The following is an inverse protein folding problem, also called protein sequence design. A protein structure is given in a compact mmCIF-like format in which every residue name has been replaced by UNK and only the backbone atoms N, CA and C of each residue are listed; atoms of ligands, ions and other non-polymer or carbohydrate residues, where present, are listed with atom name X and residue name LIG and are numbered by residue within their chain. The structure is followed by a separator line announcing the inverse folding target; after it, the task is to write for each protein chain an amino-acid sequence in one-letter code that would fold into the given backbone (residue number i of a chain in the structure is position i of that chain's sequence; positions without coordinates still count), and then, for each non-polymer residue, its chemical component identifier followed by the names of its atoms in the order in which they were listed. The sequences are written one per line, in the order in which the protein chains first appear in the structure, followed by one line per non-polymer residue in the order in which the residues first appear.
data_IF_387828371811
#
_entry.id   IF_387828371811
#
_cell.length_a   1.000
_cell.length_b   1.000
_cell.length_c   1.000
_cell.angle_alpha   90.00
_cell.angle_beta   90.00
_cell.angle_gamma   90.00
#
_symmetry.space_group_name_H-M   'P 1'
#
loop_
_entity.id
_entity.type
_entity.pdbx_description
1 polymer ?
#
# COMPACT_ATOMS: atom_id res chain seq x y z
N UNK A 1 24.93 -7.30 38.63
CA UNK A 1 25.40 -6.08 38.57
C UNK A 1 24.51 -5.85 37.00
N UNK A 2 23.76 -4.93 37.23
CA UNK A 2 23.10 -3.92 36.10
C UNK A 2 23.41 -3.64 35.30
N UNK A 3 23.56 -4.05 34.03
CA UNK A 3 23.85 -3.61 32.66
C UNK A 3 23.22 -2.47 32.40
N UNK A 4 23.81 -1.45 32.27
CA UNK A 4 23.55 -0.08 32.14
C UNK A 4 22.94 -0.26 29.75
N UNK A 5 21.73 -0.36 29.77
CA UNK A 5 21.02 0.42 28.47
C UNK A 5 21.87 2.19 28.31
N UNK A 6 22.12 2.01 27.01
CA UNK A 6 22.19 3.39 27.02
C UNK A 6 20.76 4.10 26.34
N UNK A 7 20.69 4.84 26.94
CA UNK A 7 18.79 5.83 26.42
C UNK A 7 19.13 6.11 25.15
N UNK A 8 17.96 5.67 24.45
CA UNK A 8 17.89 5.55 23.29
C UNK A 8 16.46 5.79 22.69
N UNK A 9 16.15 6.00 21.08
CA UNK A 9 14.72 6.55 20.93
C UNK A 9 14.03 5.35 20.78
N UNK A 10 14.30 3.84 20.69
CA UNK A 10 13.70 2.67 20.97
C UNK A 10 13.31 2.67 22.38
N UNK A 11 13.59 2.99 23.23
CA UNK A 11 13.70 2.60 24.44
C UNK A 11 12.48 3.38 24.80
N UNK A 12 12.49 4.58 24.64
CA UNK A 12 11.36 5.99 24.59
C UNK A 12 10.61 5.40 23.65
N UNK A 13 10.06 5.05 22.51
CA UNK A 13 9.08 4.82 21.24
C UNK A 13 8.00 3.39 21.93
N UNK A 14 9.37 2.75 22.36
CA UNK A 14 7.81 1.66 23.19
C UNK A 14 7.73 2.06 24.44
N UNK A 15 8.18 2.52 25.23
CA UNK A 15 7.83 3.29 27.21
C UNK A 15 6.42 3.90 26.47
N UNK A 16 6.52 4.83 25.54
CA UNK A 16 5.41 5.56 24.88
C UNK A 16 4.47 4.65 24.61
N UNK A 17 4.52 3.66 23.22
CA UNK A 17 3.58 3.11 23.35
C UNK A 17 2.75 2.16 23.78
N UNK A 18 3.13 1.50 24.95
CA UNK A 18 3.48 0.93 26.37
C UNK A 18 1.86 1.36 27.34
N UNK A 19 2.36 2.66 27.49
CA UNK A 19 1.72 3.74 28.04
C UNK A 19 0.79 4.30 27.49
N UNK A 20 0.49 4.25 26.40
CA UNK A 20 -0.71 4.44 25.44
C UNK A 20 -1.56 2.94 25.17
N UNK A 21 -1.21 1.59 25.37
CA UNK A 21 -1.74 0.97 25.24
C UNK A 21 -2.45 0.75 26.48
N UNK A 22 -1.84 1.05 27.49
CA UNK A 22 -2.51 0.81 28.94
C UNK A 22 -3.59 1.99 29.20
N UNK A 23 -3.59 2.74 28.48
CA UNK A 23 -4.63 3.72 28.42
C UNK A 23 -5.36 3.61 27.22
N UNK A 24 -5.33 3.19 26.04
CA UNK A 24 -6.21 2.56 25.01
C UNK A 24 -6.29 1.40 24.71
N UNK A 25 -7.48 0.69 25.28
CA UNK A 25 -7.19 -0.84 24.85
C UNK A 25 -7.68 -1.25 23.09
N UNK A 26 -7.67 -0.25 22.55
CA UNK A 26 -8.10 -0.50 20.69
C UNK A 26 -6.87 0.15 20.45
N UNK A 27 -5.85 0.49 20.96
CA UNK A 27 -4.26 0.46 20.39
C UNK A 27 -3.43 -0.93 20.69
N UNK A 28 -3.23 -1.32 19.31
CA UNK A 28 -2.23 -2.77 19.22
C UNK A 28 -1.37 -2.56 19.06
N UNK A 29 -0.04 -3.33 19.68
CA UNK A 29 1.61 -2.62 19.46
C UNK A 29 2.08 -4.07 19.72
N UNK A 30 3.14 -4.34 18.58
CA UNK A 30 3.94 -5.34 18.66
C UNK A 30 5.27 -5.06 18.04
N UNK A 31 6.58 -6.03 18.44
CA UNK A 31 7.60 -5.97 17.99
C UNK A 31 8.48 -7.25 18.27
N UNK A 32 9.73 -7.09 17.26
CA UNK A 32 10.74 -7.92 17.52
C UNK A 32 11.91 -7.20 17.93
N UNK A 33 12.79 -8.13 18.26
CA UNK A 33 14.18 -7.89 18.50
C UNK A 33 15.17 -8.50 17.76
N UNK A 34 16.40 -8.41 17.37
CA UNK A 34 17.74 -9.12 16.70
C UNK A 34 17.99 -10.23 18.27
N UNK A 35 19.72 -11.01 17.49
CA UNK A 35 19.78 -11.35 19.37
C UNK A 35 20.82 -10.75 20.03
N UNK A 36 20.85 -9.52 19.44
CA UNK A 36 21.90 -8.49 19.88
C UNK A 36 20.33 -7.64 20.86
N UNK A 37 19.72 -7.23 21.01
CA UNK A 37 18.20 -6.79 21.62
C UNK A 37 18.00 -5.59 21.32
N UNK A 38 18.73 -5.23 19.52
CA UNK A 38 18.33 -4.34 18.35
C UNK A 38 16.82 -4.33 18.27
N UNK A 39 15.99 -3.37 18.35
CA UNK A 39 14.47 -3.76 17.27
C UNK A 39 14.69 -3.66 15.92
N UNK A 40 14.10 -4.46 15.40
CA UNK A 40 14.33 -4.99 14.16
C UNK A 40 12.74 -4.43 13.42
N UNK A 41 11.68 -4.93 14.07
CA UNK A 41 10.16 -4.71 13.41
C UNK A 41 9.33 -4.01 14.91
N UNK A 42 8.59 -3.16 14.37
CA UNK A 42 7.48 -2.28 15.12
C UNK A 42 6.57 -2.00 14.77
N UNK A 43 5.45 -2.51 15.38
CA UNK A 43 4.26 -2.42 14.88
C UNK A 43 3.46 -1.53 15.43
N UNK A 44 2.55 -0.82 15.31
CA UNK A 44 1.07 -0.25 15.96
C UNK A 44 0.17 0.01 15.13
N UNK A 45 -1.05 -0.57 15.91
CA UNK A 45 -2.44 0.14 14.91
C UNK A 45 -3.67 0.16 15.84
N UNK A 46 -4.67 1.24 15.44
CA UNK A 46 -5.93 1.33 16.27
C UNK A 46 -6.72 0.52 15.50
N UNK A 47 -7.63 -0.60 16.22
CA UNK A 47 -7.89 -1.57 15.51
C UNK A 47 -9.69 -1.02 14.63
N UNK A 48 -9.61 -0.74 13.74
CA UNK A 48 -10.48 0.06 12.78
C UNK A 48 -10.17 -0.17 11.17
N UNK A 49 -10.95 -1.11 10.64
CA UNK A 49 -11.08 -0.81 9.12
C UNK A 49 -11.34 -2.28 8.23
N UNK A 50 -12.22 -2.32 7.16
CA UNK A 50 -12.85 -3.13 6.18
C UNK A 50 -11.96 -2.70 5.06
N UNK A 51 -11.23 -1.48 4.51
CA UNK A 51 -10.53 -1.25 3.38
C UNK A 51 -9.17 -0.69 3.86
N UNK A 52 -8.19 -0.98 3.30
CA UNK A 52 -6.51 -1.11 3.48
C UNK A 52 -5.81 -0.42 2.21
N UNK A 53 -4.90 0.75 2.51
CA UNK A 53 -4.30 1.04 1.83
C UNK A 53 -3.20 1.08 2.76
N UNK A 54 -1.64 0.18 2.08
CA UNK A 54 -0.33 0.04 2.28
C UNK A 54 0.05 1.30 1.72
N UNK A 55 0.99 1.85 2.64
CA UNK A 55 2.10 2.99 1.13
C UNK A 55 3.94 2.68 2.26
N UNK A 56 4.66 2.40 1.29
CA UNK A 56 5.72 2.58 2.04
C UNK A 56 6.78 3.75 1.91
N UNK A 57 7.20 4.51 2.83
CA UNK A 57 7.87 5.55 2.79
C UNK A 57 9.35 5.31 3.34
N UNK A 58 10.00 5.53 1.98
CA UNK A 58 11.50 4.81 2.00
C UNK A 58 12.26 6.15 2.83
N UNK A 59 12.60 5.06 4.05
CA UNK A 59 14.05 5.51 4.18
C UNK A 59 14.66 6.48 4.96
N UNK A 60 13.65 7.34 5.13
CA UNK A 60 14.35 9.38 5.97
C UNK A 60 14.33 9.55 7.04
N UNK A 61 14.29 7.76 8.04
CA UNK A 61 14.64 8.21 9.10
C UNK A 61 16.02 7.99 9.86
N UNK A 62 17.10 8.14 10.41
CA UNK A 62 18.28 8.01 10.82
C UNK A 62 18.87 6.80 10.50
N UNK A 63 17.80 5.54 10.97
CA UNK A 63 18.35 4.49 10.55
C UNK A 63 18.55 3.79 9.62
N UNK A 64 17.70 4.30 8.06
CA UNK A 64 17.41 3.65 6.66
C UNK A 64 16.26 2.64 6.76
N UNK A 65 15.69 2.73 7.89
CA UNK A 65 14.37 2.00 8.27
C UNK A 65 13.14 2.05 7.49
N UNK A 66 12.61 0.76 6.23
CA UNK A 66 10.94 1.35 5.87
C UNK A 66 10.27 1.49 6.79
N UNK A 67 9.43 2.37 6.88
CA UNK A 67 7.95 2.87 7.53
C UNK A 67 6.81 2.50 6.64
N UNK A 68 6.23 1.03 7.07
CA UNK A 68 5.20 1.27 6.55
C UNK A 68 3.66 2.10 7.13
N UNK A 69 2.88 2.80 6.30
CA UNK A 69 1.80 2.67 6.58
C UNK A 69 0.61 2.47 6.58
N UNK A 70 -0.43 2.39 7.24
CA UNK A 70 -1.51 1.70 6.78
C UNK A 70 -2.83 3.17 7.52
N UNK A 71 -3.66 2.97 6.01
CA UNK A 71 -4.36 4.31 5.74
C UNK A 71 -5.66 3.59 5.43
N UNK A 72 -6.53 4.50 5.75
CA UNK A 72 -8.29 4.21 5.23
C UNK A 72 -8.79 5.20 4.77
N UNK A 73 -9.96 5.46 4.09
CA UNK A 73 -10.76 6.53 4.05
C UNK A 73 -12.49 6.26 4.96
N UNK A 74 -12.65 7.45 6.00
CA UNK A 74 -13.22 7.38 6.52
C UNK A 74 -14.77 8.01 5.91
N UNK A 75 -16.19 8.14 6.36
CA UNK A 75 -17.00 8.45 5.70
C UNK A 75 -17.00 10.23 5.23
N UNK A 76 -16.64 10.51 5.81
CA UNK A 76 -16.32 11.84 4.70
C UNK A 76 -15.06 11.72 3.67
N UNK A 77 -14.54 10.75 3.30
CA UNK A 77 -13.84 10.28 2.09
C UNK A 77 -12.56 10.82 2.33
N UNK A 78 -12.36 11.09 3.80
CA UNK A 78 -10.64 11.91 4.46
C UNK A 78 -9.56 10.66 4.56
N UNK A 79 -8.55 10.12 4.00
CA UNK A 79 -7.20 9.64 4.42
C UNK A 79 -7.07 9.77 6.02
N UNK A 80 -7.04 8.73 6.70
CA UNK A 80 -6.80 8.48 8.15
C UNK A 80 -5.87 7.38 8.41
N UNK A 81 -4.42 7.88 8.32
CA UNK A 81 -3.47 6.80 8.73
C UNK A 81 -4.53 6.48 10.84
N UNK A 82 -4.26 5.21 10.69
CA UNK A 82 -4.29 4.72 11.59
C UNK A 82 -3.69 3.34 12.42
N UNK A 83 -2.69 2.80 11.90
CA UNK A 83 -1.23 2.43 11.92
C UNK A 83 -0.10 2.54 11.39
N UNK A 84 0.93 2.05 12.05
CA UNK A 84 2.05 1.74 10.85
C UNK A 84 2.92 0.36 11.21
N UNK A 85 4.27 0.51 10.61
CA UNK A 85 5.06 -0.93 10.84
C UNK A 85 6.37 0.18 10.39
N UNK A 86 7.09 0.12 11.61
CA UNK A 86 8.94 0.50 11.56
C UNK A 86 9.66 -1.07 11.23
N UNK A 87 10.27 -1.59 9.80
CA UNK A 87 10.85 -2.17 9.62
C UNK A 87 12.29 -2.61 9.39
N UNK A 88 13.36 -3.17 9.69
CA UNK A 88 14.81 -2.87 9.06
C UNK A 88 15.46 -3.86 8.16
N UNK A 89 14.16 -4.45 7.60
CA UNK A 89 14.30 -4.84 5.85
C UNK A 89 13.10 -4.69 5.00
N UNK A 90 12.88 -5.34 3.90
CA UNK A 90 12.00 -5.24 3.12
C UNK A 90 12.12 -6.48 1.92
N UNK A 91 12.04 -7.78 3.20
CA UNK A 91 12.18 -9.00 2.66
C UNK A 91 10.70 -9.31 2.12
N UNK A 92 10.29 -10.81 1.77
CA UNK A 92 9.25 -11.20 1.98
C UNK A 92 8.26 -11.52 3.67
N UNK A 93 9.52 -11.93 4.07
CA UNK A 93 9.05 -12.54 5.70
C UNK A 93 9.03 -11.17 6.44
N UNK A 94 9.54 -10.11 6.49
CA UNK A 94 8.94 -9.03 7.47
C UNK A 94 7.93 -8.42 6.87
N UNK A 95 7.24 -8.67 5.54
CA UNK A 95 6.13 -8.10 5.21
C UNK A 95 5.06 -8.80 5.20
N UNK A 96 5.31 -10.50 5.68
CA UNK A 96 4.49 -11.42 5.74
C UNK A 96 4.00 -11.11 7.85
N UNK A 97 5.32 -10.76 8.47
CA UNK A 97 5.30 -10.34 9.73
C UNK A 97 4.44 -9.46 9.90
N UNK A 98 4.62 -7.90 9.21
CA UNK A 98 3.97 -6.96 9.34
C UNK A 98 2.34 -7.05 8.62
N UNK A 99 2.10 -7.88 8.01
CA UNK A 99 0.44 -8.07 7.40
C UNK A 99 -0.01 -9.17 8.34
N UNK A 100 0.95 -10.04 9.21
CA UNK A 100 -0.16 -11.10 10.16
C UNK A 100 -0.50 -10.18 11.68
N UNK A 101 0.96 -8.88 11.59
CA UNK A 101 0.70 -8.35 12.84
C UNK A 101 -0.39 -7.42 12.48
N UNK A 102 -1.01 -6.61 11.47
CA UNK A 102 -2.35 -6.53 11.18
C UNK A 102 -3.67 -7.33 10.99
N UNK A 103 -3.11 -8.31 10.84
CA UNK A 103 -4.25 -9.09 10.97
C UNK A 103 -4.72 -9.49 12.50
N UNK A 104 -3.38 -9.80 13.23
CA UNK A 104 -3.77 -9.89 14.61
C UNK A 104 -4.44 -8.68 15.25
N UNK A 105 -4.07 -7.37 14.81
CA UNK A 105 -4.58 -5.86 15.43
C UNK A 105 -5.98 -6.04 14.91
N UNK A 106 -6.73 -6.78 13.81
CA UNK A 106 -8.07 -6.80 13.31
C UNK A 106 -8.92 -8.09 13.75
N UNK A 107 -8.16 -8.43 14.62
CA UNK A 107 -9.17 -9.47 15.09
C UNK A 107 -9.10 -10.84 14.19
N UNK A 108 -8.33 -11.15 13.66
CA UNK A 108 -8.39 -11.73 12.25
C UNK A 108 -9.21 -11.85 11.51
N UNK A 109 -9.97 -10.47 11.09
CA UNK A 109 -10.41 -9.96 9.98
C UNK A 109 -9.66 -9.85 8.91
N UNK A 110 -9.74 -10.59 8.05
CA UNK A 110 -9.31 -10.42 6.11
C UNK A 110 -9.45 -8.50 5.77
N UNK A 111 -9.16 -8.06 5.58
CA UNK A 111 -9.35 -6.49 4.78
C UNK A 111 -10.09 -7.43 3.43
N UNK A 112 -11.05 -6.20 3.26
CA UNK A 112 -11.70 -6.58 1.73
C UNK A 112 -10.98 -6.18 0.57
N UNK A 113 -10.33 -5.17 0.53
CA UNK A 113 -9.20 -4.84 -0.54
C UNK A 113 -7.60 -4.30 0.38
N UNK A 114 -6.66 -4.27 -0.31
CA UNK A 114 -6.05 -3.66 -0.09
C UNK A 114 -5.17 -3.37 -1.40
N UNK A 115 -4.56 -1.91 -1.14
CA UNK A 115 -3.84 -0.84 -1.95
C UNK A 115 -2.44 -1.03 -1.64
N UNK A 116 -1.49 -0.95 -2.69
CA UNK A 116 -0.41 -1.02 -2.52
C UNK A 116 0.29 -0.12 -3.40
N UNK A 117 1.23 0.27 -3.38
CA UNK A 117 2.65 1.01 -4.15
C UNK A 117 3.08 0.65 -5.39
N UNK A 118 3.00 -1.06 -5.52
CA UNK A 118 3.43 -2.07 -6.72
C UNK A 118 4.43 -2.61 -6.46
N UNK A 119 4.82 -2.71 -5.23
CA UNK A 119 6.12 -3.45 -4.69
C UNK A 119 5.93 -4.70 -4.74
N UNK A 120 6.71 -5.83 -5.14
CA UNK A 120 6.41 -6.85 -5.43
C UNK A 120 6.86 -7.71 -4.55
N UNK A 121 7.51 -7.49 -3.62
CA UNK A 121 8.20 -8.51 -2.33
C UNK A 121 6.61 -8.15 -1.77
N UNK A 122 6.12 -6.70 -1.17
CA UNK A 122 4.68 -6.49 -0.39
C UNK A 122 3.44 -7.15 -1.07
N UNK A 123 3.62 -6.93 -2.44
CA UNK A 123 2.42 -7.60 -3.19
C UNK A 123 2.10 -9.02 -2.65
N UNK A 124 3.90 -9.98 -3.09
CA UNK A 124 3.66 -11.73 -3.01
C UNK A 124 3.79 -11.55 -1.62
N UNK A 125 3.97 -11.02 -0.38
CA UNK A 125 3.96 -11.02 0.89
C UNK A 125 2.01 -10.93 1.65
N UNK A 126 1.39 -10.01 0.85
CA UNK A 126 -0.24 -9.88 1.61
C UNK A 126 -0.49 -11.39 0.76
N UNK A 127 -0.16 -11.64 -0.77
CA UNK A 127 -1.28 -12.59 -1.36
C UNK A 127 -0.77 -13.95 -0.71
N UNK A 128 0.28 -14.03 0.37
CA UNK A 128 0.26 -15.39 1.28
C UNK A 128 -0.41 -15.14 2.64
N UNK A 129 -1.27 -13.77 3.11
CA UNK A 129 -1.39 -13.79 4.22
C UNK A 129 -2.64 -13.60 3.50
N UNK A 130 -3.04 -13.09 3.19
CA UNK A 130 -4.63 -12.57 2.19
C UNK A 130 -5.03 -12.81 0.99
N UNK A 131 -4.64 -14.78 0.58
CA UNK A 131 -5.08 -14.95 -0.82
C UNK A 131 -6.07 -14.56 -1.53
N UNK A 132 -7.27 -14.19 -0.95
CA UNK A 132 -8.38 -13.94 -0.78
C UNK A 132 -9.33 -12.67 -1.45
N UNK A 133 -7.94 -11.65 -0.25
CA UNK A 133 -8.36 -10.23 -0.56
C UNK A 133 -7.82 -9.56 -1.88
N UNK A 134 -8.80 -8.48 -2.44
CA UNK A 134 -8.98 -7.71 -3.60
C UNK A 134 -7.56 -7.19 -3.49
N UNK A 135 -6.37 -6.77 -4.20
CA UNK A 135 -5.41 -6.40 -4.39
C UNK A 135 -5.03 -5.25 -5.69
N UNK A 136 -5.40 -4.35 -4.98
CA UNK A 136 -5.49 -3.03 -6.25
C UNK A 136 -3.64 -1.91 -6.12
N UNK A 137 -3.09 -2.09 -7.36
CA UNK A 137 -2.08 -0.93 -6.90
C UNK A 137 -2.62 0.57 -6.94
N UNK A 138 -1.89 1.52 -6.41
CA UNK A 138 -2.08 2.56 -6.19
C UNK A 138 -1.85 3.22 -7.13
N UNK A 139 -3.76 3.79 -7.12
CA UNK A 139 -3.50 4.62 -8.76
C UNK A 139 -2.39 5.83 -8.87
N UNK A 140 -2.34 6.30 -7.96
CA UNK A 140 -0.97 7.25 -7.96
C UNK A 140 0.16 6.94 -8.55
N UNK A 141 0.79 6.23 -8.02
CA UNK A 141 1.68 5.56 -8.23
C UNK A 141 1.76 4.53 -9.95
N UNK A 142 0.61 4.22 -10.23
CA UNK A 142 0.35 3.93 -11.67
C UNK A 142 0.19 4.95 -12.41
N UNK A 143 -0.39 5.67 -12.23
CA UNK A 143 -0.02 6.95 -12.92
C UNK A 143 1.48 7.44 -12.93
N UNK A 144 2.12 7.69 -12.08
CA UNK A 144 3.57 8.15 -12.12
C UNK A 144 4.53 6.98 -12.54
N UNK A 145 3.55 5.69 -12.79
CA UNK A 145 5.20 4.26 -13.47
C UNK A 145 4.57 4.76 -14.78
N UNK A 146 2.91 5.36 -15.44
CA UNK A 146 3.22 5.52 -16.73
C UNK A 146 3.89 6.44 -17.22
N UNK A 147 4.08 7.88 -16.45
CA UNK A 147 5.30 8.89 -17.08
C UNK A 147 6.74 8.56 -16.68
N UNK A 148 6.77 7.48 -15.94
CA UNK A 148 8.50 7.00 -15.58
C UNK A 148 8.47 5.61 -16.71
N UNK A 149 7.75 4.76 -17.49
CA UNK A 149 7.88 4.50 -18.15
C UNK A 149 9.21 4.39 -19.22
N UNK A 150 9.92 3.11 -19.14
CA UNK A 150 11.00 2.56 -20.58
C UNK A 150 10.72 3.22 -21.60
N UNK A 151 9.15 3.51 -22.28
CA UNK A 151 8.80 3.78 -23.23
C UNK A 151 8.76 5.49 -23.31
N UNK A 152 9.13 5.78 -22.97
CA UNK A 152 9.64 7.22 -22.05
C UNK A 152 8.65 8.29 -22.71
N UNK A 153 9.43 8.30 -24.21
CA UNK A 153 8.94 9.47 -25.40
C UNK A 153 7.49 9.73 -25.84
N UNK A 154 6.69 8.33 -25.92
CA UNK A 154 5.19 8.51 -26.34
C UNK A 154 4.52 8.12 -25.22
N UNK A 155 4.80 7.91 -24.22
CA UNK A 155 4.45 7.72 -22.86
C UNK A 155 4.04 9.24 -22.00
N UNK A 156 4.77 9.97 -22.31
CA UNK A 156 5.34 10.82 -21.44
C UNK A 156 3.90 12.13 -22.10
N UNK A 157 3.49 11.83 -22.88
CA UNK A 157 2.87 13.05 -23.70
C UNK A 157 1.69 13.44 -22.63
N UNK A 158 1.51 14.51 -22.69
CA UNK A 158 0.21 14.98 -21.62
C UNK A 158 -0.81 14.54 -22.05
N UNK A 159 -1.45 14.26 -23.27
CA UNK A 159 -2.70 13.72 -24.01
C UNK A 159 -2.93 12.46 -23.62
N UNK A 160 -1.43 11.48 -23.78
CA UNK A 160 -1.85 10.59 -22.89
C UNK A 160 -2.27 10.28 -21.79
N UNK A 161 -1.55 10.78 -20.75
CA UNK A 161 -1.80 10.30 -19.46
C UNK A 161 -2.43 10.84 -18.82
N UNK A 162 -3.11 11.79 -19.72
CA UNK A 162 -4.95 12.74 -19.34
C UNK A 162 -5.32 11.35 -19.64
N UNK A 163 -5.55 10.79 -20.81
CA UNK A 163 -6.20 9.87 -21.82
C UNK A 163 -6.55 8.56 -20.56
N UNK A 164 -5.20 8.09 -20.04
CA UNK A 164 -4.69 7.19 -18.91
C UNK A 164 -5.42 7.04 -17.80
N UNK A 165 -5.86 8.55 -16.85
CA UNK A 165 -6.14 8.53 -16.17
C UNK A 165 -7.46 8.38 -16.17
N UNK A 166 -7.86 8.80 -17.26
CA UNK A 166 -9.35 8.88 -17.68
C UNK A 166 -10.39 7.51 -17.73
N UNK A 167 -9.11 6.32 -18.24
CA UNK A 167 -9.26 5.14 -18.21
C UNK A 167 -9.52 4.26 -16.63
N UNK A 168 -8.87 5.24 -16.18
CA UNK A 168 -8.28 4.79 -14.85
C UNK A 168 -9.43 5.20 -13.86
N UNK A 169 -9.82 6.02 -13.73
CA UNK A 169 -11.38 6.50 -13.38
C UNK A 169 -12.41 6.81 -13.40
N UNK A 170 -12.72 6.55 -14.97
CA UNK A 170 -14.35 7.05 -15.26
C UNK A 170 -14.95 5.54 -15.15
N UNK A 171 -16.42 6.09 -14.99
CA UNK A 171 -17.69 4.77 -14.68
C UNK A 171 -18.05 4.09 -16.40
N UNK A 172 -17.12 3.93 -16.83
CA UNK A 172 -17.46 3.12 -18.10
C UNK A 172 -17.96 1.86 -18.11
N UNK A 173 -19.28 1.35 -19.10
CA UNK A 173 -19.45 -0.08 -19.02
C UNK A 173 -17.95 -0.58 -20.04
N UNK A 174 -17.99 -1.95 -19.06
CA UNK A 174 -16.46 -3.06 -20.34
C UNK A 174 -16.83 -2.62 -21.49
N UNK A 175 -17.41 -2.64 -22.45
CA UNK A 175 -17.67 -2.36 -23.78
C UNK A 175 -17.02 -0.86 -24.02
N UNK A 176 -17.41 0.29 -23.18
CA UNK A 176 -17.29 1.85 -23.66
C UNK A 176 -16.04 1.91 -22.92
N UNK A 177 -14.98 0.56 -22.06
CA UNK A 177 -13.99 1.01 -21.88
C UNK A 177 -13.07 0.51 -23.01
N UNK A 178 -13.31 -0.84 -23.30
CA UNK A 178 -12.19 -1.12 -24.80
C UNK A 178 -12.65 -0.56 -25.70
N UNK A 179 -13.74 0.21 -26.11
CA UNK A 179 -13.47 1.28 -27.06
C UNK A 179 -12.64 2.41 -26.58
N UNK A 180 -12.88 3.09 -25.56
CA UNK A 180 -11.84 4.05 -25.37
C UNK A 180 -10.50 4.09 -25.33
N UNK A 181 -10.41 2.19 -25.12
CA UNK A 181 -9.10 2.26 -24.83
C UNK A 181 -8.53 2.15 -26.32
N UNK A 182 -8.81 1.76 -27.18
CA UNK A 182 -8.71 2.46 -28.60
C UNK A 182 -7.77 3.82 -28.39
N UNK A 183 -8.05 4.54 -27.81
CA UNK A 183 -7.15 5.43 -27.79
C UNK A 183 -5.32 5.70 -27.99
N UNK A 184 -4.68 4.15 -27.27
CA UNK A 184 -3.45 3.08 -27.50
C UNK A 184 -3.00 3.39 -29.05
N UNK A 185 -4.08 3.53 -30.12
CA UNK A 185 -3.69 3.60 -31.37
C UNK A 185 -3.63 5.37 -31.57
N UNK A 186 -4.90 5.98 -30.93
CA UNK A 186 -4.26 7.72 -31.26
C UNK A 186 -2.94 7.94 -30.89
N UNK A 187 -2.51 7.47 -29.50
CA UNK A 187 -0.86 7.86 -29.15
C UNK A 187 0.05 7.23 -29.68
N UNK A 188 -0.24 6.66 -30.60
CA UNK A 188 1.31 5.61 -31.15
C UNK A 188 1.78 4.43 -30.10
N UNK A 189 1.08 3.67 -29.37
CA UNK A 189 1.60 2.97 -28.52
C UNK A 189 1.09 1.76 -28.31
N UNK A 190 0.80 0.84 -29.76
CA UNK A 190 0.64 -0.27 -30.16
C UNK A 190 2.13 -0.52 -30.15
N UNK A 191 1.88 -2.07 -29.67
CA UNK A 191 3.19 -2.90 -29.14
C UNK A 191 4.06 -2.77 -28.34
N UNK A 192 3.56 -1.84 -27.31
CA UNK A 192 4.62 -1.17 -26.26
C UNK A 192 3.96 -2.26 -24.95
N UNK A 193 5.45 -2.71 -25.14
CA UNK A 193 4.95 -4.15 -23.61
C UNK A 193 4.34 -3.37 -22.33
N UNK A 194 5.07 -2.21 -22.11
CA UNK A 194 4.08 -1.34 -20.71
C UNK A 194 2.78 -1.50 -20.78
N UNK A 195 2.17 -0.63 -22.11
CA UNK A 195 0.82 -1.18 -22.50
C UNK A 195 -0.11 -1.83 -22.64
N UNK A 196 0.32 -3.06 -23.23
CA UNK A 196 -0.21 -3.94 -23.14
C UNK A 196 -0.19 -4.94 -22.17
N UNK A 197 0.55 -4.95 -21.10
CA UNK A 197 0.66 -5.25 -19.52
C UNK A 197 -0.17 -4.37 -18.96
N UNK A 198 -0.20 -3.01 -19.34
CA UNK A 198 -1.46 -2.31 -18.56
C UNK A 198 -2.55 -2.95 -18.85
N UNK A 199 -3.20 -3.49 -20.07
CA UNK A 199 -4.55 -3.74 -20.66
C UNK A 199 -4.70 -5.17 -20.24
N UNK A 200 -3.80 -5.96 -20.13
CA UNK A 200 -3.97 -7.53 -19.74
C UNK A 200 -4.25 -7.26 -17.91
N UNK A 201 -3.97 -6.32 -17.14
CA UNK A 201 -4.14 -5.87 -15.54
C UNK A 201 -5.15 -5.08 -15.51
N UNK A 202 -6.16 -4.33 -16.30
CA UNK A 202 -7.09 -4.08 -16.52
C UNK A 202 -8.21 -3.94 -15.31
N UNK A 203 -7.88 -5.01 -14.91
CA UNK A 203 -8.90 -5.56 -13.91
C UNK A 203 -8.86 -5.38 -12.32
N UNK A 204 -7.64 -5.23 -12.16
CA UNK A 204 -6.43 -4.80 -11.05
C UNK A 204 -7.08 -3.29 -10.87
N UNK A 205 -7.05 -2.31 -11.27
CA UNK A 205 -6.68 -1.02 -11.39
C UNK A 205 -7.44 -0.05 -12.06
N UNK A 206 -8.48 0.01 -12.93
CA UNK A 206 -9.55 0.43 -13.37
C UNK A 206 -10.65 -0.04 -12.78
N UNK A 207 -11.68 1.15 -12.53
CA UNK A 207 -12.79 1.16 -12.01
C UNK A 207 -14.07 0.62 -12.57
N UNK A 208 -13.72 0.92 -13.79
CA UNK A 208 -14.85 -0.16 -14.80
C UNK A 208 -15.09 -1.67 -14.64
N UNK A 209 -13.94 -2.04 -13.98
CA UNK A 209 -13.80 -3.67 -13.63
C UNK A 209 -13.99 -4.13 -12.14
N UNK A 210 -13.87 -2.88 -11.24
CA UNK A 210 -14.09 -2.98 -10.38
C UNK A 210 -15.54 -2.40 -9.15
N UNK A 211 -16.52 -2.69 -10.22
CA UNK A 211 -17.83 -2.09 -9.77
C UNK A 211 -18.03 -2.77 -8.10
N UNK A 212 -17.59 -3.79 -7.98
CA UNK A 212 -18.29 -4.88 -7.24
C UNK A 212 -17.41 -5.15 -5.83
N UNK A 213 -16.80 -4.03 -5.84
CA UNK A 213 -16.18 -3.69 -4.66
C UNK A 213 -15.63 -2.52 -4.42
N UNK A 214 -16.17 -2.31 -2.74
CA UNK A 214 -16.37 -1.58 -2.06
C UNK A 214 -15.13 -0.41 -1.86
N UNK A 215 -14.88 0.48 -2.75
CA UNK A 215 -13.70 1.50 -2.64
C UNK A 215 -13.41 2.52 -1.48
N UNK A 216 -14.43 2.70 -0.44
CA UNK A 216 -14.41 4.01 -0.08
C UNK A 216 -13.57 4.84 -0.80
N UNK A 217 -13.28 5.36 -1.91
CA UNK A 217 -12.73 6.33 -2.23
C UNK A 217 -11.23 6.39 -2.06
N UNK A 218 -10.89 5.05 -1.68
CA UNK A 218 -9.16 5.14 -1.14
C UNK A 218 -8.54 5.60 -2.78
N UNK A 219 -8.13 6.90 -2.90
CA UNK A 219 -6.95 7.41 -4.14
C UNK A 219 -5.69 7.58 -3.25
N UNK A 220 -4.78 6.62 -2.82
CA UNK A 220 -3.73 7.36 -2.72
C UNK A 220 -2.84 8.30 -3.15
N UNK A 221 -2.98 9.72 -2.00
CA UNK A 221 -1.94 10.38 -2.79
C UNK A 221 -0.79 10.50 -2.32
N UNK A 222 0.52 10.46 -2.31
CA UNK A 222 1.45 10.46 -1.48
C UNK A 222 1.58 11.97 -2.18
#
# INVERSE_FOLDING_TARGET
MRGKIKDGDVVAALSYLRGKTDNDPMLYTKFATNSDGRLRKLFWADCFGDVLAFDTTYRKNKYNYPLVIFSRCNHHSQTIIFGCALVSDETIDTYKWVSKSFLEAMGNKHPKLVVIDGDVVMREAIKHVFPDTCHRPCAWHLHKNAFLSPSSDLTKSSPFLMDFKKAMYSDFTLEEFKDFWMMVEKHGLVGIKWVSKMYENRSSWATTYLHDIFFGRICTTS
#
